data_IF_386457678765
#
_entry.id   IF_386457678765
#
_cell.length_a   1.000
_cell.length_b   1.000
_cell.length_c   1.000
_cell.angle_alpha   90.00
_cell.angle_beta   90.00
_cell.angle_gamma   90.00
#
_symmetry.space_group_name_H-M   'P 1'
#
loop_
_entity.id
_entity.type
_entity.pdbx_description
1 polymer ?
#
# COMPACT_ATOMS: atom_id res chain seq x y z
N UNK A 1 12.56 21.20 -0.30
CA UNK A 1 13.48 20.06 0.15
C UNK A 1 14.21 20.11 1.33
N UNK A 2 15.28 20.77 0.82
CA UNK A 2 16.52 20.92 1.85
C UNK A 2 16.06 21.49 2.91
N UNK A 3 15.49 22.78 2.49
CA UNK A 3 14.66 23.40 3.80
C UNK A 3 13.88 22.61 5.11
N UNK A 4 13.35 21.81 4.20
CA UNK A 4 12.06 20.78 4.78
C UNK A 4 12.86 19.80 5.92
N UNK A 5 13.86 19.21 5.31
CA UNK A 5 14.99 18.71 5.94
C UNK A 5 16.09 18.78 6.72
N UNK A 6 16.31 20.34 6.93
CA UNK A 6 17.24 20.88 7.93
C UNK A 6 15.99 20.96 9.08
N UNK A 7 14.94 21.81 8.54
CA UNK A 7 13.38 21.84 10.03
C UNK A 7 13.54 20.21 10.63
N UNK A 8 13.22 19.13 9.72
CA UNK A 8 13.11 18.08 9.91
C UNK A 8 14.50 17.55 11.08
N UNK A 9 15.69 17.46 10.66
CA UNK A 9 16.64 17.01 11.21
C UNK A 9 16.65 18.25 13.02
N UNK A 10 16.56 18.97 12.59
CA UNK A 10 16.54 20.33 14.18
C UNK A 10 15.07 19.71 15.25
N UNK A 11 14.33 19.31 14.44
CA UNK A 11 13.09 18.99 15.26
C UNK A 11 12.54 17.30 15.47
N UNK A 12 13.56 16.63 15.01
CA UNK A 12 12.80 15.14 15.02
C UNK A 12 14.35 14.54 15.62
N UNK A 13 14.08 14.41 16.95
CA UNK A 13 14.94 13.83 17.89
C UNK A 13 14.54 12.22 18.47
N UNK A 14 15.72 11.73 17.53
CA UNK A 14 15.67 10.04 18.35
C UNK A 14 15.22 9.75 19.14
N UNK A 15 13.85 8.86 19.42
CA UNK A 15 13.27 8.26 20.54
C UNK A 15 13.22 8.68 22.36
N UNK A 16 12.99 8.60 22.94
CA UNK A 16 12.97 8.54 24.41
C UNK A 16 14.01 7.64 24.71
N UNK A 17 14.55 6.67 25.03
CA UNK A 17 15.50 6.34 25.06
C UNK A 17 16.64 6.67 24.41
N UNK A 18 17.56 7.17 23.61
CA UNK A 18 18.39 7.96 23.71
C UNK A 18 19.20 8.90 24.36
N UNK A 19 17.71 9.63 24.99
CA UNK A 19 18.36 10.38 26.18
C UNK A 19 18.08 9.45 27.69
N UNK A 20 18.25 8.08 27.50
CA UNK A 20 18.47 7.98 29.11
C UNK A 20 17.23 7.44 29.56
N UNK A 21 15.81 7.55 28.95
CA UNK A 21 14.31 7.33 29.79
C UNK A 21 14.09 6.05 29.54
N UNK A 22 13.24 5.72 30.53
CA UNK A 22 12.63 4.42 30.77
C UNK A 22 11.50 4.61 29.55
N UNK A 23 11.62 3.24 29.07
CA UNK A 23 10.46 2.64 28.10
C UNK A 23 9.28 3.63 28.39
N UNK A 24 8.48 3.95 27.47
CA UNK A 24 6.98 4.43 27.68
C UNK A 24 5.73 3.45 28.51
N UNK A 25 6.23 2.35 28.35
CA UNK A 25 5.20 1.34 28.91
C UNK A 25 5.70 1.31 30.63
N UNK A 26 6.55 1.61 31.11
CA UNK A 26 6.52 2.12 32.59
C UNK A 26 5.74 3.23 32.65
N UNK A 27 5.54 4.07 32.18
CA UNK A 27 4.66 5.48 32.25
C UNK A 27 2.95 4.87 32.29
N UNK A 28 2.62 4.65 31.30
CA UNK A 28 1.35 4.25 30.88
C UNK A 28 0.60 2.81 31.15
N UNK A 29 1.12 2.41 31.91
CA UNK A 29 0.70 1.39 32.56
C UNK A 29 -0.18 -0.02 31.90
N UNK A 30 0.47 0.30 30.84
CA UNK A 30 -0.55 -0.66 29.23
C UNK A 30 0.62 -1.61 28.99
N UNK A 31 0.56 -2.99 30.27
CA UNK A 31 1.39 -3.75 29.64
C UNK A 31 0.44 -4.78 28.68
N UNK A 32 0.69 -5.17 27.27
CA UNK A 32 0.22 -6.00 27.03
C UNK A 32 0.21 -7.71 27.72
N UNK A 33 -0.60 -8.36 27.48
CA UNK A 33 -0.39 -9.37 28.27
C UNK A 33 0.92 -10.45 28.41
N UNK A 34 1.62 -10.35 27.14
CA UNK A 34 2.87 -11.12 26.61
C UNK A 34 3.90 -10.05 26.86
N UNK A 35 4.15 -9.55 27.69
CA UNK A 35 5.47 -8.47 28.23
C UNK A 35 6.84 -9.29 28.79
N UNK A 36 7.82 -9.88 28.57
CA UNK A 36 8.67 -10.52 29.16
C UNK A 36 10.11 -9.85 28.93
N UNK A 37 10.74 -9.63 30.16
CA UNK A 37 12.00 -8.94 30.05
C UNK A 37 13.39 -9.20 29.87
N UNK A 38 13.15 -10.42 29.36
CA UNK A 38 13.84 -11.59 28.78
C UNK A 38 14.43 -11.24 26.55
N UNK A 39 13.07 -10.22 26.56
CA UNK A 39 13.57 -10.03 25.24
C UNK A 39 14.27 -8.73 25.10
N UNK A 40 14.97 -8.47 26.01
CA UNK A 40 15.82 -7.09 25.67
C UNK A 40 17.26 -7.87 25.50
N UNK A 41 17.55 -8.60 24.48
CA UNK A 41 18.68 -8.47 23.68
C UNK A 41 18.96 -7.24 22.94
N UNK A 42 19.96 -6.40 22.55
CA UNK A 42 20.35 -5.99 21.69
C UNK A 42 20.58 -6.77 20.23
N UNK A 43 19.53 -6.74 19.86
CA UNK A 43 19.49 -7.39 18.30
C UNK A 43 20.13 -6.82 16.86
N UNK A 44 21.41 -6.69 16.83
CA UNK A 44 21.91 -6.01 15.54
C UNK A 44 20.72 -6.04 14.64
N UNK A 45 20.67 -5.03 13.99
CA UNK A 45 19.76 -4.19 12.73
C UNK A 45 20.02 -4.99 11.76
N UNK A 46 21.44 -5.76 11.68
CA UNK A 46 21.29 -6.61 10.18
C UNK A 46 20.70 -8.67 11.01
N UNK A 47 21.04 -8.84 12.07
CA UNK A 47 20.31 -9.59 12.26
C UNK A 47 18.67 -9.95 12.38
N UNK A 48 18.16 -8.66 13.12
CA UNK A 48 16.42 -8.47 12.46
C UNK A 48 16.23 -9.09 11.27
N UNK A 49 17.21 -8.05 10.03
CA UNK A 49 16.71 -8.06 8.83
C UNK A 49 16.95 -9.44 7.80
N UNK A 50 17.93 -10.00 8.44
CA UNK A 50 18.12 -11.60 7.82
C UNK A 50 17.34 -12.44 8.63
N UNK A 51 17.09 -12.43 9.69
CA UNK A 51 16.95 -13.90 10.73
C UNK A 51 14.70 -13.87 10.73
N UNK A 52 14.76 -12.25 11.17
CA UNK A 52 13.30 -12.62 11.54
C UNK A 52 12.27 -11.79 9.84
N UNK A 53 12.69 -10.43 9.21
CA UNK A 53 12.29 -10.22 7.84
C UNK A 53 12.04 -10.93 6.89
N UNK A 54 13.60 -11.57 6.44
CA UNK A 54 13.93 -12.02 5.31
C UNK A 54 13.55 -13.33 5.26
N UNK A 55 13.77 -14.13 6.94
CA UNK A 55 12.95 -15.82 6.70
C UNK A 55 11.68 -15.80 6.78
N UNK A 56 10.51 -14.74 6.70
CA UNK A 56 9.31 -15.09 7.12
C UNK A 56 8.88 -14.65 5.73
N UNK A 57 7.73 -15.93 5.47
CA UNK A 57 7.54 -16.24 4.10
C UNK A 57 6.14 -15.40 4.06
N UNK A 58 5.51 -14.75 5.42
CA UNK A 58 4.52 -14.13 5.50
C UNK A 58 4.81 -12.61 5.02
N UNK A 59 6.02 -11.74 5.66
CA UNK A 59 6.46 -10.91 4.84
C UNK A 59 6.92 -10.57 3.36
N UNK A 60 7.27 -11.56 2.99
CA UNK A 60 7.59 -11.80 1.85
C UNK A 60 6.02 -11.41 0.79
N UNK A 61 5.19 -12.07 1.38
CA UNK A 61 3.82 -12.18 0.65
C UNK A 61 3.02 -10.93 0.61
N UNK A 62 2.92 -10.19 1.98
CA UNK A 62 2.73 -8.83 2.06
C UNK A 62 3.57 -8.01 1.07
N UNK A 63 4.84 -8.02 1.11
CA UNK A 63 5.94 -7.39 -0.07
C UNK A 63 5.32 -7.64 -1.09
N UNK A 64 5.32 -8.53 -1.92
CA UNK A 64 4.81 -8.99 -3.12
C UNK A 64 3.49 -8.55 -3.28
N UNK A 65 1.96 -8.01 -2.58
CA UNK A 65 0.95 -8.29 -2.52
C UNK A 65 1.23 -6.61 -2.46
N UNK A 66 1.86 -5.82 -1.70
CA UNK A 66 2.76 -4.54 -1.80
C UNK A 66 2.85 -3.91 -3.59
N UNK A 67 4.17 -4.92 -4.19
CA UNK A 67 4.23 -4.58 -5.32
C UNK A 67 3.06 -4.53 -6.27
N UNK A 68 2.02 -5.57 -6.26
CA UNK A 68 1.07 -5.59 -6.73
C UNK A 68 0.28 -4.75 -6.69
N UNK A 69 -0.09 -3.94 -5.45
CA UNK A 69 -1.05 -2.56 -5.22
C UNK A 69 -0.57 -1.02 -5.70
N UNK A 70 1.17 -1.24 -5.48
CA UNK A 70 1.89 0.04 -5.99
C UNK A 70 1.60 -0.21 -7.60
N UNK A 71 1.58 -1.73 -8.05
CA UNK A 71 1.49 -1.25 -9.72
C UNK A 71 0.58 -1.07 -10.08
N UNK A 72 -0.90 -1.25 -9.59
CA UNK A 72 -2.19 -0.63 -9.86
C UNK A 72 -2.03 0.69 -9.48
N UNK A 73 -1.84 1.83 -8.91
CA UNK A 73 -1.43 2.92 -8.05
C UNK A 73 -0.87 3.79 -9.22
N UNK A 74 0.43 2.94 -9.49
CA UNK A 74 1.59 3.85 -10.27
C UNK A 74 1.27 3.55 -11.71
N UNK A 75 0.68 2.63 -12.07
CA UNK A 75 0.05 1.94 -13.37
C UNK A 75 -1.01 2.87 -13.80
N UNK A 76 -1.95 3.70 -12.67
CA UNK A 76 -3.07 4.04 -13.29
C UNK A 76 -2.68 5.34 -13.40
N UNK A 77 -2.16 5.77 -12.30
CA UNK A 77 -2.17 7.59 -12.12
C UNK A 77 -0.90 7.51 -13.13
N UNK A 78 0.47 7.38 -13.75
CA UNK A 78 1.11 7.34 -14.82
C UNK A 78 0.56 7.01 -16.08
N UNK A 79 -0.58 6.27 -16.21
CA UNK A 79 -0.86 6.11 -17.59
C UNK A 79 -2.01 6.68 -17.66
N UNK A 80 -2.78 7.28 -16.55
CA UNK A 80 -3.88 7.92 -16.80
C UNK A 80 -4.24 9.34 -17.44
N UNK A 81 -3.05 10.37 -17.60
CA UNK A 81 -2.89 11.28 -18.57
C UNK A 81 -2.87 10.83 -19.75
N UNK A 82 -2.26 9.63 -20.11
CA UNK A 82 -1.88 9.27 -22.21
C UNK A 82 -2.95 8.61 -22.33
N UNK A 83 -3.77 7.63 -21.00
CA UNK A 83 -4.71 6.89 -22.14
C UNK A 83 -5.97 8.05 -21.91
N UNK A 84 -6.00 9.29 -20.84
CA UNK A 84 -7.33 10.22 -21.35
C UNK A 84 -7.02 10.82 -23.01
N UNK A 85 -5.62 11.20 -23.21
CA UNK A 85 -5.18 11.91 -24.05
C UNK A 85 -5.62 11.13 -25.32
N UNK A 86 -4.95 9.76 -25.41
CA UNK A 86 -4.87 9.48 -26.60
C UNK A 86 -6.42 8.74 -26.96
N UNK A 87 -6.89 7.67 -26.28
CA UNK A 87 -7.99 6.86 -26.55
C UNK A 87 -9.51 7.75 -26.15
N UNK A 88 -8.91 8.36 -25.14
CA UNK A 88 -10.21 9.44 -25.51
C UNK A 88 -10.70 10.80 -25.66
N UNK A 89 -9.20 11.21 -26.02
CA UNK A 89 -9.03 12.96 -26.57
C UNK A 89 -9.69 14.33 -25.49
N UNK A 90 -9.61 13.39 -24.35
CA UNK A 90 -9.43 14.48 -23.19
C UNK A 90 -8.23 15.84 -23.41
N UNK A 91 -8.96 16.80 -23.10
CA UNK A 91 -7.93 17.91 -23.05
C UNK A 91 -7.05 18.18 -22.20
N UNK A 92 -5.80 18.67 -22.29
CA UNK A 92 -5.06 18.65 -21.34
C UNK A 92 -5.02 19.00 -19.70
N UNK A 93 -5.84 20.41 -20.08
CA UNK A 93 -6.94 20.93 -18.63
C UNK A 93 -7.83 19.95 -18.03
N UNK A 94 -8.32 19.16 -18.94
CA UNK A 94 -9.17 18.10 -18.00
C UNK A 94 -8.25 17.31 -17.64
N UNK A 95 -7.12 16.51 -18.18
CA UNK A 95 -6.70 15.63 -17.39
C UNK A 95 -5.88 15.87 -16.39
N UNK A 96 -5.00 16.81 -16.37
CA UNK A 96 -4.64 17.68 -15.29
C UNK A 96 -5.81 17.83 -13.83
N UNK A 97 -7.28 18.29 -14.19
CA UNK A 97 -7.60 17.84 -13.15
C UNK A 97 -8.19 16.54 -12.63
N UNK A 98 -8.37 15.55 -13.20
CA UNK A 98 -8.82 14.21 -13.04
C UNK A 98 -7.03 13.72 -12.48
N UNK A 99 -6.34 13.99 -12.86
CA UNK A 99 -4.53 13.57 -11.83
C UNK A 99 -4.91 14.23 -10.50
N UNK A 100 -4.93 15.53 -10.84
CA UNK A 100 -5.54 16.28 -9.17
C UNK A 100 -6.54 15.44 -8.07
N UNK A 101 -7.99 15.10 -8.87
CA UNK A 101 -8.94 14.54 -8.22
C UNK A 101 -8.65 13.45 -8.05
N UNK A 102 -8.09 12.61 -8.28
CA UNK A 102 -7.63 11.32 -8.37
C UNK A 102 -6.77 11.45 -6.77
N UNK A 103 -5.39 12.49 -6.72
CA UNK A 103 -4.52 12.07 -5.73
C UNK A 103 -5.78 12.99 -4.67
N UNK A 104 -6.88 14.02 -4.26
CA UNK A 104 -7.23 14.26 -3.27
C UNK A 104 -8.45 12.76 -3.13
N UNK A 105 -8.87 12.60 -3.61
CA UNK A 105 -9.72 11.46 -3.35
C UNK A 105 -9.02 10.95 -2.30
N UNK A 106 -7.83 10.49 -3.05
CA UNK A 106 -6.93 9.28 -1.99
C UNK A 106 -6.46 9.43 -0.19
N UNK A 107 -6.81 11.29 -0.02
CA UNK A 107 -6.46 11.46 1.64
C UNK A 107 -8.02 11.37 2.35
N UNK A 108 -8.96 11.60 1.89
CA UNK A 108 -10.12 10.94 2.55
C UNK A 108 -10.28 9.01 2.52
N UNK A 109 -10.17 8.82 1.37
CA UNK A 109 -10.06 8.02 1.32
C UNK A 109 -9.66 6.88 2.34
N UNK A 110 -7.92 6.83 2.61
CA UNK A 110 -7.15 6.83 3.63
C UNK A 110 -7.86 6.55 4.61
N UNK A 111 -8.76 7.95 5.03
CA UNK A 111 -9.45 7.86 6.07
C UNK A 111 -10.47 7.23 6.62
N UNK A 112 -11.15 7.12 5.62
CA UNK A 112 -12.47 6.20 5.45
C UNK A 112 -12.33 4.82 5.47
N UNK A 113 -11.19 4.40 4.78
CA UNK A 113 -10.28 3.04 5.24
C UNK A 113 -10.10 2.50 6.66
N UNK A 114 -9.24 3.53 6.80
CA UNK A 114 -8.51 3.14 8.45
C UNK A 114 -10.09 2.89 9.62
N UNK A 115 -11.24 4.02 9.50
CA UNK A 115 -12.32 3.76 10.34
C UNK A 115 -12.68 2.75 9.82
N UNK A 116 -13.06 2.42 8.49
CA UNK A 116 -13.77 1.26 8.28
C UNK A 116 -13.07 -0.39 8.07
N UNK A 117 -12.02 -0.12 8.28
CA UNK A 117 -11.12 -1.12 8.92
C UNK A 117 -11.65 -1.67 10.59
N UNK A 118 -11.69 -0.61 10.94
CA UNK A 118 -11.28 -0.87 12.28
C UNK A 118 -12.58 -1.06 13.34
N UNK A 119 -13.56 -0.45 12.54
CA UNK A 119 -15.28 -0.37 12.93
C UNK A 119 -15.75 -1.89 12.48
N UNK A 120 -15.69 -2.16 10.93
CA UNK A 120 -16.30 -3.32 10.37
C UNK A 120 -15.87 -4.48 10.83
N UNK A 121 -14.16 -4.53 10.27
CA UNK A 121 -13.29 -5.61 10.52
C UNK A 121 -13.02 -6.07 11.75
N UNK A 122 -12.96 -5.38 12.72
CA UNK A 122 -12.55 -5.89 13.98
C UNK A 122 -10.92 -5.45 14.17
N UNK A 123 -10.36 -4.37 13.44
CA UNK A 123 -8.99 -4.81 13.40
C UNK A 123 -8.22 -5.57 12.28
N UNK A 124 -9.05 -6.68 11.81
CA UNK A 124 -8.59 -7.49 10.47
C UNK A 124 -8.38 -6.84 9.05
N UNK A 125 -7.36 -6.70 8.92
CA UNK A 125 -6.70 -6.18 8.14
C UNK A 125 -6.46 -6.68 6.88
N UNK A 126 -6.21 -7.92 6.98
CA UNK A 126 -6.50 -8.73 5.23
C UNK A 126 -7.65 -8.74 4.87
N UNK A 127 -8.76 -8.85 5.08
CA UNK A 127 -10.07 -8.74 4.55
C UNK A 127 -10.42 -7.44 4.00
N UNK A 128 -10.16 -6.31 4.84
CA UNK A 128 -10.09 -4.46 4.29
C UNK A 128 -9.49 -4.54 3.24
N UNK A 129 -8.55 -4.94 3.02
CA UNK A 129 -7.30 -5.17 1.63
C UNK A 129 -7.67 -6.19 0.94
N UNK A 130 -8.50 -7.00 0.84
CA UNK A 130 -9.04 -7.55 0.00
C UNK A 130 -10.16 -6.90 -0.78
N UNK A 131 -11.25 -6.39 -0.06
CA UNK A 131 -12.77 -5.64 -0.17
C UNK A 131 -12.30 -4.86 -0.97
N UNK A 132 -11.43 -3.78 -0.83
CA UNK A 132 -10.61 -2.77 -1.44
C UNK A 132 -10.24 -2.81 -2.86
N UNK A 133 -9.64 -4.00 -2.88
CA UNK A 133 -8.85 -4.51 -3.82
C UNK A 133 -10.17 -4.92 -4.60
N UNK A 134 -11.08 -5.40 -4.48
CA UNK A 134 -12.47 -5.47 -5.21
C UNK A 134 -12.76 -4.86 -5.91
N UNK A 135 -13.07 -3.93 -4.77
CA UNK A 135 -13.83 -2.46 -5.17
C UNK A 135 -12.85 -1.76 -6.19
N UNK A 136 -11.72 -1.91 -6.35
CA UNK A 136 -10.64 -1.33 -7.35
C UNK A 136 -10.75 -1.72 -8.50
N UNK A 137 -10.51 -3.13 -8.45
CA UNK A 137 -10.84 -4.12 -9.68
C UNK A 137 -12.02 -3.74 -10.34
N UNK A 138 -13.41 -3.27 -9.74
CA UNK A 138 -14.20 -3.01 -10.28
C UNK A 138 -14.66 -1.98 -10.82
N UNK A 139 -13.84 -0.83 -9.94
CA UNK A 139 -13.56 0.40 -10.75
C UNK A 139 -12.29 0.80 -12.11
N UNK A 140 -11.52 -0.11 -11.96
CA UNK A 140 -10.63 -0.45 -13.15
C UNK A 140 -11.52 -0.77 -14.40
N UNK A 141 -12.21 -1.76 -14.26
CA UNK A 141 -13.02 -2.77 -15.15
C UNK A 141 -14.00 -1.53 -16.01
N UNK A 142 -14.90 -1.00 -15.43
CA UNK A 142 -15.57 0.42 -15.47
C UNK A 142 -14.71 1.73 -16.34
N UNK A 143 -13.88 1.97 -15.73
CA UNK A 143 -13.13 2.98 -16.20
C UNK A 143 -12.56 2.24 -17.84
N UNK A 144 -12.09 0.66 -17.95
CA UNK A 144 -11.76 0.67 -19.20
C UNK A 144 -13.15 0.15 -20.07
N UNK A 145 -14.20 -0.28 -19.87
CA UNK A 145 -15.04 -0.48 -20.48
C UNK A 145 -15.99 0.84 -20.39
N UNK A 146 -15.51 2.18 -20.26
CA UNK A 146 -16.13 3.02 -20.44
C UNK A 146 -15.90 3.20 -21.89
N UNK A 147 -16.72 3.56 -23.09
CA UNK A 147 -16.73 4.22 -24.23
C UNK A 147 -16.12 5.73 -24.34
N UNK A 148 -15.47 5.83 -25.05
CA UNK A 148 -15.05 7.26 -25.72
C UNK A 148 -16.70 8.18 -25.89
N UNK A 149 -16.53 9.42 -24.76
CA UNK A 149 -17.69 10.02 -24.65
C UNK A 149 -18.33 10.78 -23.22
N UNK A 150 -17.93 9.85 -22.28
CA UNK A 150 -18.28 10.41 -21.26
C UNK A 150 -17.39 10.68 -20.50
N UNK A 151 -17.05 12.04 -20.06
CA UNK A 151 -15.99 12.59 -19.29
C UNK A 151 -16.16 12.12 -18.14
N UNK A 152 -17.33 12.71 -17.52
CA UNK A 152 -17.77 12.27 -16.02
C UNK A 152 -17.74 11.16 -15.34
N UNK A 153 -17.81 9.95 -16.08
CA UNK A 153 -17.72 8.61 -15.79
C UNK A 153 -16.20 8.22 -15.70
N UNK A 154 -15.12 8.80 -16.69
CA UNK A 154 -14.15 8.31 -16.10
C UNK A 154 -13.41 9.49 -15.15
N UNK A 155 -13.40 10.55 -14.89
CA UNK A 155 -13.38 11.03 -13.70
C UNK A 155 -13.67 10.58 -12.07
N UNK A 156 -14.99 10.45 -12.57
CA UNK A 156 -15.17 9.36 -11.19
C UNK A 156 -15.05 8.18 -11.12
N UNK A 157 -14.50 7.49 -12.45
CA UNK A 157 -14.15 6.17 -11.85
C UNK A 157 -12.28 6.41 -11.42
N UNK A 158 -11.88 7.04 -12.14
CA UNK A 158 -10.40 7.70 -11.36
C UNK A 158 -10.53 7.82 -10.11
N UNK A 159 -11.37 8.81 -9.66
CA UNK A 159 -11.55 9.28 -8.28
C UNK A 159 -11.79 8.08 -7.51
N UNK A 160 -12.66 7.10 -7.57
CA UNK A 160 -12.94 5.74 -7.02
C UNK A 160 -11.66 5.24 -6.89
N UNK A 161 -10.93 4.81 -8.16
CA UNK A 161 -9.92 4.11 -7.56
C UNK A 161 -8.70 5.08 -7.11
N UNK A 162 -8.65 6.24 -7.21
CA UNK A 162 -7.49 7.35 -6.15
C UNK A 162 -8.14 6.65 -4.61
N UNK A 163 -9.45 6.90 -4.30
CA UNK A 163 -9.80 7.28 -3.53
C UNK A 163 -9.64 5.65 -2.42
N UNK A 164 -10.06 4.43 -3.24
CA UNK A 164 -9.88 2.99 -3.00
C UNK A 164 -8.57 2.89 -2.86
N UNK A 165 -7.68 2.84 -3.62
CA UNK A 165 -6.17 2.03 -3.54
C UNK A 165 -5.38 2.36 -2.44
N UNK A 166 -5.62 4.19 -1.86
CA UNK A 166 -4.92 4.42 -0.78
C UNK A 166 -5.14 3.39 0.62
N UNK A 167 -6.08 2.72 0.52
CA UNK A 167 -6.73 2.31 1.66
C UNK A 167 -5.87 0.98 1.87
N UNK A 168 -5.22 -0.10 0.62
CA UNK A 168 -4.80 -0.76 0.66
C UNK A 168 -3.30 -0.69 0.79
N UNK A 169 -2.71 0.44 0.87
CA UNK A 169 -1.07 0.85 0.60
C UNK A 169 -1.17 0.98 2.57
N UNK A 170 -2.15 1.76 2.96
CA UNK A 170 -1.88 2.05 4.73
C UNK A 170 -1.81 0.52 4.81
N UNK A 171 -3.00 -0.44 5.01
CA UNK A 171 -3.38 -1.33 5.66
C UNK A 171 -2.12 -2.78 5.66
N UNK A 172 -1.46 -2.36 4.41
CA UNK A 172 -0.38 -3.54 4.10
C UNK A 172 0.70 -2.97 5.31
N UNK A 173 1.69 -1.72 5.11
CA UNK A 173 2.27 -1.34 5.90
C UNK A 173 1.79 -1.76 7.41
N UNK A 174 0.96 -1.01 7.74
CA UNK A 174 0.18 -1.69 9.29
C UNK A 174 0.45 -3.03 9.60
N UNK A 175 -0.15 -3.99 8.82
CA UNK A 175 -0.33 -5.57 8.84
C UNK A 175 1.18 -6.05 8.82
N UNK A 176 2.17 -5.45 7.86
CA UNK A 176 3.60 -5.43 8.21
C UNK A 176 4.50 -5.36 9.45
N UNK A 177 3.67 -4.27 10.32
CA UNK A 177 4.13 -4.00 12.00
C UNK A 177 3.80 -5.12 12.66
N UNK A 178 2.58 -5.38 12.54
CA UNK A 178 1.63 -6.67 13.40
C UNK A 178 2.42 -8.19 13.26
N UNK A 179 3.61 -8.20 12.18
CA UNK A 179 3.47 -9.47 12.54
C UNK A 179 5.35 -9.28 12.43
N UNK A 180 5.65 -8.86 13.20
CA UNK A 180 7.31 -8.76 13.37
C UNK A 180 7.38 -8.26 14.68
N UNK A 181 8.22 -8.28 15.46
CA UNK A 181 8.58 -7.85 16.72
C UNK A 181 8.98 -6.11 16.66
N UNK A 182 8.43 -5.32 17.69
CA UNK A 182 8.46 -3.96 17.90
C UNK A 182 9.43 -3.00 17.27
N UNK A 183 10.81 -3.45 17.70
CA UNK A 183 12.08 -3.80 17.50
C UNK A 183 12.74 -3.79 15.46
N UNK A 184 11.79 -4.81 14.69
CA UNK A 184 11.62 -5.00 13.57
C UNK A 184 10.57 -4.19 13.02
N UNK A 185 9.65 -3.47 12.89
CA UNK A 185 8.55 -2.87 12.80
C UNK A 185 8.55 -2.31 11.66
N UNK A 186 9.65 -1.10 11.57
CA UNK A 186 10.22 -0.59 11.50
C UNK A 186 11.07 -0.81 9.73
N UNK A 187 12.12 -1.99 10.36
CA UNK A 187 12.51 -2.38 8.93
C UNK A 187 11.30 -3.40 7.86
N UNK A 188 10.52 -3.70 8.58
CA UNK A 188 9.30 -4.62 7.78
C UNK A 188 8.77 -4.26 7.10
N UNK A 189 7.93 -2.53 7.74
CA UNK A 189 7.13 -1.67 7.07
C UNK A 189 8.38 -1.00 5.73
N UNK A 190 9.37 -0.82 6.47
CA UNK A 190 10.96 -0.63 4.82
C UNK A 190 10.89 -1.40 4.06
N UNK A 191 11.04 -2.42 4.28
CA UNK A 191 11.22 -3.31 3.44
C UNK A 191 10.37 -3.71 2.41
N UNK A 192 8.67 -3.76 2.91
CA UNK A 192 7.61 -4.08 2.39
C UNK A 192 7.23 -2.62 1.69
N UNK A 193 7.53 -1.36 1.63
CA UNK A 193 7.52 -0.40 1.12
C UNK A 193 8.33 -0.39 -0.13
N UNK A 194 9.65 -0.76 0.28
CA UNK A 194 11.09 -0.73 -0.99
C UNK A 194 10.45 -1.66 -2.11
N UNK A 195 9.74 -2.98 -1.84
CA UNK A 195 9.64 -3.42 -2.54
C UNK A 195 8.12 -3.13 -3.12
N UNK A 196 7.57 -2.58 -2.70
CA UNK A 196 5.82 -1.99 -3.31
C UNK A 196 6.78 -0.99 -4.02
N UNK A 197 7.44 0.18 -3.59
CA UNK A 197 7.82 0.78 -4.64
C UNK A 197 8.91 0.73 -5.60
N UNK A 198 10.14 0.13 -5.67
CA UNK A 198 10.80 -0.13 -6.42
C UNK A 198 10.53 -1.34 -7.32
N UNK A 199 9.64 -2.60 -6.71
CA UNK A 199 9.29 -3.17 -7.96
C UNK A 199 7.98 -3.23 -8.29
N UNK A 200 6.91 -2.56 -7.62
CA UNK A 200 5.57 -2.44 -7.96
C UNK A 200 5.62 -1.11 -9.07
N UNK A 201 6.09 0.42 -8.39
CA UNK A 201 6.06 1.13 -9.08
C UNK A 201 7.12 1.03 -10.29
N UNK A 202 8.19 0.88 -10.51
CA UNK A 202 9.02 0.62 -11.92
C UNK A 202 8.67 -0.38 -12.37
N UNK A 203 7.58 -1.67 -12.04
CA UNK A 203 7.31 -2.50 -13.16
C UNK A 203 6.28 -1.94 -13.37
N UNK A 204 5.46 -1.17 -12.51
CA UNK A 204 4.00 -0.19 -13.50
C UNK A 204 4.58 0.63 -14.91
N UNK A 205 5.45 1.43 -14.66
CA UNK A 205 5.81 2.07 -15.67
C UNK A 205 6.17 1.74 -16.72
N UNK A 206 7.28 0.66 -16.79
CA UNK A 206 8.11 -0.03 -17.50
C UNK A 206 7.25 -1.08 -17.86
N UNK A 207 6.79 -2.19 -17.16
CA UNK A 207 5.50 -3.28 -17.88
C UNK A 207 4.95 -2.98 -18.60
N UNK A 208 4.00 -1.74 -17.92
CA UNK A 208 2.73 -0.87 -18.67
C UNK A 208 3.25 -0.64 -20.03
N UNK A 209 3.78 -0.01 -20.12
CA UNK A 209 4.49 0.82 -21.62
C UNK A 209 4.94 -0.35 -22.91
N UNK A 210 6.08 -1.46 -21.88
CA UNK A 210 6.36 -2.63 -23.15
C UNK A 210 4.72 -3.65 -23.52
N UNK A 211 3.71 -3.42 -22.49
CA UNK A 211 2.35 -4.15 -22.70
C UNK A 211 1.30 -3.25 -23.93
N UNK A 212 1.63 -1.81 -23.82
CA UNK A 212 0.53 -1.14 -24.37
C UNK A 212 1.83 -1.19 -25.52
N UNK A 213 2.20 -1.12 -26.02
CA UNK A 213 2.96 -1.13 -27.13
C UNK A 213 2.53 -2.02 -28.09
N UNK A 214 3.08 -3.32 -27.46
CA UNK A 214 2.81 -4.65 -27.65
C UNK A 214 1.38 -5.12 -28.02
N UNK A 215 0.37 -4.82 -27.30
CA UNK A 215 -1.00 -5.32 -26.94
C UNK A 215 -1.72 -4.21 -26.86
N UNK A 216 -1.74 -2.70 -27.09
CA UNK A 216 -2.50 -1.56 -27.03
C UNK A 216 -3.05 -2.03 -25.46
N UNK A 217 -3.81 -0.54 -25.58
CA UNK A 217 -4.36 -0.35 -24.02
C UNK A 217 -5.16 -1.58 -23.51
N UNK A 218 -6.03 -2.31 -24.31
CA UNK A 218 -6.41 -3.82 -23.80
C UNK A 218 -5.46 -4.48 -22.97
N UNK A 219 -3.99 -4.47 -23.46
CA UNK A 219 -3.00 -5.54 -22.81
C UNK A 219 -2.86 -4.47 -21.32
N UNK A 220 -3.08 -3.69 -20.76
CA UNK A 220 -2.49 -2.59 -20.18
C UNK A 220 -3.49 -2.80 -19.37
N UNK A 221 -4.45 -2.76 -19.28
CA UNK A 221 -5.95 -3.23 -18.21
C UNK A 221 -6.16 -4.42 -17.82
N UNK A 222 -5.40 -5.38 -18.88
CA UNK A 222 -5.55 -6.91 -18.40
C UNK A 222 -4.15 -7.26 -17.56
N UNK A 223 -3.25 -6.47 -17.87
CA UNK A 223 -2.38 -6.29 -16.67
C UNK A 223 -2.36 -6.06 -15.25
N UNK A 224 -3.58 -4.85 -15.40
CA UNK A 224 -3.78 -3.97 -14.36
C UNK A 224 -4.83 -4.91 -13.26
N UNK A 225 -5.82 -5.59 -14.02
CA UNK A 225 -6.58 -6.42 -13.59
C UNK A 225 -6.07 -7.81 -13.32
N UNK A 226 -5.11 -8.16 -13.80
CA UNK A 226 -3.83 -9.27 -13.31
C UNK A 226 -3.54 -9.07 -12.01
N UNK A 227 -2.78 -7.72 -12.17
CA UNK A 227 -2.36 -7.13 -10.64
C UNK A 227 -3.26 -7.27 -9.15
N UNK A 228 -4.52 -6.92 -9.73
CA UNK A 228 -5.33 -6.76 -8.88
C UNK A 228 -5.93 -8.06 -7.99
N UNK A 229 -6.05 -9.24 -8.94
CA UNK A 229 -6.38 -10.51 -8.55
C UNK A 229 -5.47 -11.18 -7.96
N UNK A 230 -4.01 -10.91 -8.26
CA UNK A 230 -2.88 -11.37 -7.56
C UNK A 230 -2.40 -10.66 -6.30
N UNK A 231 -2.68 -9.49 -6.28
CA UNK A 231 -2.79 -9.03 -4.57
C UNK A 231 -3.52 -9.36 -3.78
N UNK A 232 -5.04 -9.33 -3.93
CA UNK A 232 -6.06 -10.68 -3.29
C UNK A 232 -5.64 -11.63 -3.53
N UNK A 233 -5.13 -12.78 -3.88
CA UNK A 233 -4.80 -13.42 -3.70
C UNK A 233 -3.36 -13.64 -2.80
N UNK A 234 -2.30 -12.95 -2.77
CA UNK A 234 -1.30 -12.66 -2.02
C UNK A 234 -1.67 -12.29 -0.52
N UNK A 235 -2.59 -11.29 -0.32
CA UNK A 235 -3.37 -10.83 0.72
C UNK A 235 -4.32 -11.91 1.28
N UNK A 236 -4.69 -13.13 0.46
CA UNK A 236 -5.67 -14.28 1.43
C UNK A 236 -4.94 -15.11 1.62
N UNK A 237 -3.68 -15.36 1.18
CA UNK A 237 -2.75 -16.50 1.39
C UNK A 237 -2.06 -16.12 2.82
N UNK A 238 -1.74 -14.57 3.10
CA UNK A 238 -1.97 -14.00 4.15
C UNK A 238 -2.33 -14.29 5.47
N UNK A 239 -3.82 -14.09 5.38
CA UNK A 239 -4.99 -14.52 6.03
C UNK A 239 -5.04 -15.62 6.34
N UNK A 240 -4.92 -16.80 5.49
CA UNK A 240 -5.38 -18.21 5.96
C UNK A 240 -4.33 -18.69 7.02
N UNK A 241 -2.92 -17.71 7.09
CA UNK A 241 -1.45 -18.13 8.04
C UNK A 241 -1.94 -17.92 8.97
N UNK A 242 -2.37 -16.36 8.90
CA UNK A 242 -2.61 -15.65 10.37
C UNK A 242 -3.64 -16.33 11.11
N UNK A 243 -4.68 -17.04 10.65
CA UNK A 243 -5.27 -17.72 11.20
C UNK A 243 -4.94 -18.76 11.83
N UNK A 244 -4.03 -19.52 11.44
CA UNK A 244 -3.62 -20.84 11.54
C UNK A 244 -2.29 -20.82 12.73
N UNK A 245 -1.71 -19.89 12.59
CA UNK A 245 -0.54 -19.26 13.84
C UNK A 245 -1.01 -19.01 15.21
N UNK A 246 -2.25 -18.73 15.39
CA UNK A 246 -3.15 -17.99 16.40
C UNK A 246 -4.43 -18.99 16.49
N UNK A 247 -4.40 -20.34 16.28
CA UNK A 247 -4.69 -21.74 16.74
C UNK A 247 -3.66 -22.73 17.09
N UNK A 248 -2.54 -22.03 16.99
CA UNK A 248 -1.34 -23.31 17.46
C UNK A 248 -0.54 -22.65 18.86
#
# INVERSE_FOLDING_TARGET
ALAIAFLTYMLVRDTPQSCGLPPIERYTNTYTKDYNEGHEKELSTRQILLDYVLVNKLIWYIALANAFIYLVRYGVLDWAPVYLKEAKGFSLSATGWAYFLYEWAGIPGTLLCGWLSDKVFNGRRAPATIIYMVLVTVAVFVYWKNPPGNPLVDNIALIAIGFLIYGPVMLIGVHAMDLVPKKAAGTAAGLTGLFGYLIGATAATAAMGFVVDAYGWDGGFYMLLAACVLSILFTAMTWKKERVSLHS
#
